data_IF_568005790586
#
_entry.id   IF_568005790586
#
_cell.length_a   1.000
_cell.length_b   1.000
_cell.length_c   1.000
_cell.angle_alpha   90.00
_cell.angle_beta   90.00
_cell.angle_gamma   90.00
#
_symmetry.space_group_name_H-M   'P 1'
#
loop_
_entity.id
_entity.type
_entity.pdbx_description
1 polymer ?
#
# COMPACT_ATOMS: atom_id res chain seq x y z
N UNK A 1 -10.42 -7.21 6.92
CA UNK A 1 -10.53 -8.95 7.51
C UNK A 1 -10.04 -9.97 6.90
N UNK A 2 -9.19 -10.79 7.50
CA UNK A 2 -8.70 -11.87 6.68
C UNK A 2 -9.59 -13.34 6.61
N UNK A 3 -9.72 -13.44 5.42
CA UNK A 3 -10.42 -14.94 5.11
C UNK A 3 -9.69 -15.76 4.65
N UNK A 4 -9.79 -16.84 5.46
CA UNK A 4 -9.26 -18.17 5.75
C UNK A 4 -9.89 -18.89 4.55
N UNK A 5 -8.95 -19.41 3.92
CA UNK A 5 -9.44 -20.36 2.52
C UNK A 5 -8.68 -21.60 2.52
N UNK A 6 -9.52 -22.52 2.88
CA UNK A 6 -8.71 -23.97 2.77
C UNK A 6 -8.05 -24.51 1.36
N UNK A 7 -7.10 -24.54 0.86
CA UNK A 7 -6.55 -25.16 -0.68
C UNK A 7 -5.90 -26.20 -0.09
N UNK A 8 -7.14 -27.38 -0.42
CA UNK A 8 -5.90 -28.79 -0.40
C UNK A 8 -5.68 -28.64 0.68
N UNK A 9 -6.17 -28.87 2.33
CA UNK A 9 -5.84 -28.98 3.38
C UNK A 9 -4.53 -28.54 3.77
N UNK A 10 -4.05 -27.33 3.32
CA UNK A 10 -3.01 -26.62 3.96
C UNK A 10 -4.31 -24.89 4.10
N UNK A 11 -3.88 -24.41 5.42
CA UNK A 11 -4.54 -23.44 5.84
C UNK A 11 -3.66 -22.25 5.52
N UNK A 12 -4.01 -21.43 4.75
CA UNK A 12 -3.51 -20.16 4.50
C UNK A 12 -4.44 -19.14 4.83
N UNK A 13 -3.83 -18.43 5.51
CA UNK A 13 -4.27 -17.03 6.78
C UNK A 13 -3.51 -16.37 5.67
N UNK A 14 -4.26 -15.67 4.92
CA UNK A 14 -4.42 -14.52 3.84
C UNK A 14 -4.64 -13.20 4.93
N UNK A 15 -4.12 -12.76 5.73
CA UNK A 15 -3.43 -11.15 6.32
C UNK A 15 -3.40 -10.50 5.77
N UNK A 16 -4.83 -9.89 5.33
CA UNK A 16 -4.24 -8.18 5.11
C UNK A 16 -3.75 -6.97 5.76
N UNK A 17 -2.21 -6.53 5.95
CA UNK A 17 -2.07 -5.68 6.54
C UNK A 17 -2.87 -4.71 6.35
N UNK A 18 -3.38 -3.56 7.67
CA UNK A 18 -4.04 -2.56 7.17
C UNK A 18 -3.31 -1.24 6.52
N UNK A 19 -3.30 -0.58 5.96
CA UNK A 19 -3.31 0.17 4.66
C UNK A 19 -4.40 1.66 4.62
N UNK A 20 -3.78 2.50 4.49
CA UNK A 20 -4.38 3.84 4.16
C UNK A 20 -4.59 4.98 2.23
N UNK A 21 -5.52 4.78 2.19
CA UNK A 21 -5.03 4.99 0.71
C UNK A 21 -5.62 6.34 0.94
N UNK A 22 -4.56 7.37 -0.02
CA UNK A 22 -4.89 8.58 -0.07
C UNK A 22 -4.74 8.94 -1.92
N UNK A 23 -6.46 9.93 -1.88
CA UNK A 23 -6.43 10.38 -3.30
C UNK A 23 -6.21 11.88 -2.90
N UNK A 24 -5.45 12.64 -3.90
CA UNK A 24 -5.29 13.98 -4.53
C UNK A 24 -5.34 14.43 -5.58
N UNK A 25 -6.06 15.50 -6.07
CA UNK A 25 -6.32 15.81 -7.23
C UNK A 25 -5.06 16.96 -7.17
N UNK A 26 -4.38 17.05 -8.37
CA UNK A 26 -3.11 18.27 -8.49
C UNK A 26 -3.07 18.27 -9.82
N UNK A 27 -2.66 19.51 -10.08
CA UNK A 27 -2.19 20.11 -11.50
C UNK A 27 -1.05 19.25 -11.85
N UNK A 28 -1.17 19.23 -13.60
CA UNK A 28 0.23 17.95 -14.26
C UNK A 28 0.80 18.83 -14.55
N UNK A 29 1.42 19.98 -13.47
CA UNK A 29 2.88 20.49 -13.87
C UNK A 29 3.40 20.58 -12.51
N UNK A 30 3.01 19.64 -11.42
CA UNK A 30 3.23 19.31 -10.20
C UNK A 30 3.20 17.72 -10.10
N UNK A 31 2.42 17.14 -10.94
CA UNK A 31 2.35 15.67 -10.74
C UNK A 31 4.18 14.68 -9.75
N UNK A 32 4.79 15.25 -10.75
CA UNK A 32 6.55 14.62 -10.56
C UNK A 32 6.56 14.58 -9.22
N UNK A 33 6.62 15.96 -8.71
CA UNK A 33 6.93 16.47 -7.40
C UNK A 33 6.12 15.78 -6.10
N UNK A 34 4.69 16.03 -6.73
CA UNK A 34 3.60 15.46 -5.76
C UNK A 34 4.15 14.01 -5.50
N UNK A 35 4.61 13.10 -6.28
CA UNK A 35 5.18 11.73 -6.21
C UNK A 35 6.26 11.98 -5.65
N UNK A 36 7.66 12.45 -5.71
CA UNK A 36 8.70 12.58 -5.26
C UNK A 36 8.36 13.02 -3.03
N UNK A 37 7.63 13.75 -2.87
CA UNK A 37 7.25 13.87 -1.95
C UNK A 37 6.46 13.01 -1.01
N UNK A 38 5.66 12.68 -1.63
CA UNK A 38 5.18 11.40 -0.83
C UNK A 38 5.97 10.12 -0.87
N UNK A 39 6.82 10.22 -1.69
CA UNK A 39 7.52 8.42 -1.52
C UNK A 39 8.88 9.22 -0.92
N UNK A 40 9.15 10.77 -0.23
CA UNK A 40 10.17 11.05 0.39
C UNK A 40 9.72 10.89 1.91
N UNK A 41 8.80 11.00 2.27
CA UNK A 41 7.79 11.14 3.29
C UNK A 41 7.13 10.09 3.72
N UNK A 42 6.70 8.65 2.76
CA UNK A 42 6.36 7.91 3.79
C UNK A 42 7.18 6.58 3.22
N UNK A 43 8.30 6.74 2.79
CA UNK A 43 9.34 5.46 2.76
C UNK A 43 10.15 5.35 4.07
N UNK A 44 10.19 4.33 4.65
CA UNK A 44 11.09 3.77 5.55
C UNK A 44 11.86 2.76 5.03
N UNK A 45 11.90 1.93 4.41
CA UNK A 45 13.07 1.76 3.15
C UNK A 45 12.99 -0.21 3.89
N UNK A 46 11.68 -0.41 4.03
CA UNK A 46 10.94 -2.38 4.52
C UNK A 46 10.15 -2.44 3.42
N UNK A 47 9.99 -3.54 3.79
CA UNK A 47 8.65 -4.31 2.87
C UNK A 47 7.54 -3.78 3.07
N UNK A 48 6.83 -3.25 2.39
CA UNK A 48 5.52 -2.60 2.87
C UNK A 48 5.03 -1.58 2.96
N UNK A 49 6.41 -0.43 2.08
CA UNK A 49 6.21 0.99 2.32
C UNK A 49 4.74 1.51 1.24
N UNK A 50 4.11 0.66 0.26
CA UNK A 50 3.23 0.85 -0.64
C UNK A 50 2.43 -0.61 -0.48
#
# INVERSE_FOLDING_TARGET
KGHTELYRGAEYVVDFLPKTKIEAAVDDAIVDQAIEAIETAARTGKIGDG
#
